data_IF_472231447062
#
_entry.id   IF_472231447062
#
_cell.length_a   1.000
_cell.length_b   1.000
_cell.length_c   1.000
_cell.angle_alpha   90.00
_cell.angle_beta   90.00
_cell.angle_gamma   90.00
#
_symmetry.space_group_name_H-M   'P 1'
#
loop_
_entity.id
_entity.type
_entity.pdbx_description
1 polymer ?
#
# COMPACT_ATOMS: atom_id res chain seq x y z
N UNK A 1 18.82 -19.48 -4.08
CA UNK A 1 17.14 -18.87 -3.93
C UNK A 1 16.79 -19.89 -2.60
N UNK A 2 15.84 -18.97 -2.19
CA UNK A 2 15.17 -19.90 -1.10
C UNK A 2 14.21 -20.46 -1.53
N UNK A 3 13.46 -21.12 -0.67
CA UNK A 3 12.28 -22.10 -1.40
C UNK A 3 10.89 -21.78 -0.42
N UNK A 4 10.61 -20.83 0.37
CA UNK A 4 9.30 -20.73 0.84
C UNK A 4 8.26 -20.51 -0.10
N UNK A 5 8.51 -19.96 -1.25
CA UNK A 5 7.61 -19.83 -2.32
C UNK A 5 7.96 -20.16 -3.23
N UNK A 6 8.50 -21.73 -3.42
CA UNK A 6 8.61 -22.47 -4.56
C UNK A 6 7.22 -23.12 -5.07
N UNK A 7 7.25 -23.30 -6.58
CA UNK A 7 6.29 -23.70 -7.29
C UNK A 7 4.74 -22.31 -7.27
N UNK A 8 5.13 -21.07 -6.53
CA UNK A 8 4.26 -20.19 -6.14
C UNK A 8 4.39 -19.35 -7.60
N UNK A 9 3.28 -18.78 -8.19
CA UNK A 9 3.26 -17.49 -9.10
C UNK A 9 2.58 -16.28 -8.76
N UNK A 10 3.47 -14.69 -9.13
CA UNK A 10 3.26 -13.99 -8.31
C UNK A 10 3.14 -12.98 -9.04
N UNK A 11 1.92 -11.89 -9.04
CA UNK A 11 2.41 -10.76 -9.87
C UNK A 11 1.87 -9.45 -8.68
N UNK A 12 3.48 -8.60 -9.51
CA UNK A 12 3.61 -7.36 -8.56
C UNK A 12 3.12 -5.99 -9.33
N UNK A 13 1.91 -5.75 -8.86
CA UNK A 13 1.93 -4.55 -10.35
C UNK A 13 2.77 -2.65 -10.05
N UNK A 14 3.04 -2.25 -10.66
CA UNK A 14 4.18 -1.09 -11.02
C UNK A 14 5.64 -1.76 -10.32
N UNK A 15 6.30 -2.36 -10.85
CA UNK A 15 7.02 -3.17 -10.09
C UNK A 15 8.85 -3.11 -10.72
N UNK A 16 8.35 -1.99 -11.69
CA UNK A 16 9.66 -1.58 -12.64
C UNK A 16 10.59 -0.82 -11.65
N UNK A 17 9.98 0.24 -10.00
CA UNK A 17 10.93 0.74 -9.30
C UNK A 17 10.83 0.71 -7.95
N UNK A 18 11.54 1.51 -7.33
CA UNK A 18 11.14 0.96 -5.54
C UNK A 18 10.69 -0.29 -5.14
N UNK A 19 9.51 -0.22 -4.24
CA UNK A 19 8.98 -0.84 -3.79
C UNK A 19 8.21 -1.74 -4.35
N UNK A 20 7.79 -1.77 -5.62
CA UNK A 20 7.28 -2.75 -6.50
C UNK A 20 8.45 -4.13 -6.71
N UNK A 21 9.86 -2.81 -7.20
CA UNK A 21 10.63 -3.76 -7.38
C UNK A 21 11.54 -4.29 -6.84
N UNK A 22 11.52 -4.04 -4.90
CA UNK A 22 12.14 -5.16 -4.14
C UNK A 22 11.22 -6.07 -3.55
N UNK A 23 9.98 -6.16 -3.63
CA UNK A 23 9.06 -6.73 -3.37
C UNK A 23 9.57 -8.27 -4.76
N UNK A 24 9.53 -7.68 -6.16
CA UNK A 24 8.95 -8.47 -7.23
C UNK A 24 10.80 -9.14 -7.17
N UNK A 25 11.86 -8.80 -6.85
CA UNK A 25 12.88 -9.85 -6.42
C UNK A 25 12.54 -10.24 -5.35
N UNK A 26 12.38 -9.67 -4.14
CA UNK A 26 12.59 -10.67 -2.93
C UNK A 26 11.56 -12.12 -3.35
N UNK A 27 10.71 -11.89 -3.67
CA UNK A 27 9.65 -12.78 -4.10
C UNK A 27 10.19 -14.24 -4.82
N UNK A 28 11.17 -13.39 -6.41
CA UNK A 28 11.30 -14.52 -6.77
C UNK A 28 12.70 -15.32 -6.16
N UNK A 29 13.65 -14.72 -5.11
CA UNK A 29 14.65 -15.04 -4.22
C UNK A 29 14.04 -15.87 -3.94
N UNK A 30 13.04 -16.38 -2.83
CA UNK A 30 12.23 -17.08 -2.26
C UNK A 30 11.81 -18.60 -2.89
N UNK A 31 12.37 -18.34 -4.07
CA UNK A 31 11.76 -19.21 -5.35
C UNK A 31 10.10 -19.04 -6.07
N UNK A 32 9.55 -18.05 -6.00
CA UNK A 32 8.42 -17.60 -6.70
C UNK A 32 8.83 -17.52 -8.14
N UNK A 33 7.23 -18.16 -8.86
CA UNK A 33 7.92 -16.94 -10.33
C UNK A 33 6.83 -16.12 -10.32
N UNK A 34 7.35 -14.60 -10.75
CA UNK A 34 6.81 -13.42 -11.08
C UNK A 34 6.31 -12.94 -12.27
N UNK A 35 5.52 -12.54 -12.54
CA UNK A 35 4.79 -11.59 -13.67
C UNK A 35 5.32 -10.27 -12.90
N UNK A 36 6.16 -9.48 -13.55
CA UNK A 36 6.53 -7.84 -13.24
C UNK A 36 5.21 -7.03 -14.00
N UNK A 37 4.92 -6.00 -13.82
CA UNK A 37 4.36 -4.77 -14.43
C UNK A 37 4.49 -3.68 -14.10
N UNK A 38 4.79 -2.86 -15.34
CA UNK A 38 4.72 -1.00 -15.66
C UNK A 38 3.80 -1.00 -16.54
N UNK A 39 3.56 0.50 -16.87
CA UNK A 39 3.15 1.19 -18.01
C UNK A 39 3.33 0.86 -19.52
N UNK A 40 4.49 0.92 -19.11
CA UNK A 40 5.38 1.23 -20.63
C UNK A 40 6.88 0.47 -20.29
N UNK A 41 7.59 0.46 -22.07
CA UNK A 41 8.99 -0.38 -21.79
C UNK A 41 9.75 1.19 -21.32
N UNK A 42 11.01 1.55 -21.82
CA UNK A 42 12.36 2.38 -21.19
C UNK A 42 11.92 3.19 -20.24
N UNK A 43 11.28 3.43 -19.38
CA UNK A 43 10.87 4.09 -17.75
C UNK A 43 12.38 4.63 -17.11
N UNK A 44 12.82 5.60 -17.41
CA UNK A 44 13.93 6.11 -16.35
C UNK A 44 14.34 5.42 -15.07
N UNK A 45 14.91 4.53 -14.44
CA UNK A 45 15.35 3.94 -13.63
C UNK A 45 14.61 2.29 -13.33
N UNK A 46 14.28 1.81 -14.58
CA UNK A 46 13.71 0.62 -14.63
C UNK A 46 12.44 0.44 -15.08
N UNK A 47 12.04 -0.25 -15.68
CA UNK A 47 10.49 -0.85 -16.10
C UNK A 47 10.19 -2.34 -16.01
N UNK A 48 9.16 -2.89 -16.29
CA UNK A 48 8.85 -4.31 -16.13
C UNK A 48 10.10 -5.28 -16.69
N UNK A 49 10.31 -5.32 -18.21
CA UNK A 49 11.58 -5.93 -18.18
C UNK A 49 12.66 -5.48 -17.56
N UNK A 50 12.72 -4.67 -17.80
CA UNK A 50 14.26 -4.38 -16.84
C UNK A 50 14.24 -5.50 -15.27
N UNK A 51 13.02 -5.64 -14.42
CA UNK A 51 13.15 -6.48 -13.72
C UNK A 51 12.72 -7.63 -14.15
N UNK A 52 12.63 -7.94 -15.12
CA UNK A 52 12.09 -9.55 -15.40
C UNK A 52 13.42 -10.11 -15.74
N UNK A 53 14.41 -9.32 -16.50
CA UNK A 53 15.84 -9.65 -16.83
C UNK A 53 16.39 -9.99 -15.62
N UNK A 54 16.54 -9.11 -14.90
CA UNK A 54 17.34 -8.94 -13.33
C UNK A 54 17.17 -10.14 -12.25
N UNK A 55 15.78 -11.25 -12.36
CA UNK A 55 15.61 -11.42 -11.52
C UNK A 55 15.96 -13.13 -12.62
N UNK A 56 15.63 -13.05 -13.54
CA UNK A 56 16.27 -14.72 -14.90
C UNK A 56 17.81 -14.18 -14.44
N UNK A 57 18.58 -13.10 -14.68
CA UNK A 57 19.83 -13.25 -14.43
C UNK A 57 19.94 -13.87 -13.12
N UNK A 58 19.68 -13.85 -11.98
CA UNK A 58 19.90 -14.36 -10.86
C UNK A 58 19.22 -15.67 -10.50
N UNK A 59 18.78 -16.24 -11.79
CA UNK A 59 18.29 -17.86 -11.62
C UNK A 59 17.08 -17.90 -11.15
N UNK A 60 16.19 -16.95 -11.27
CA UNK A 60 14.63 -17.14 -10.70
C UNK A 60 13.93 -16.94 -12.58
N UNK A 61 12.54 -17.05 -12.07
CA UNK A 61 11.58 -16.88 -13.30
C UNK A 61 10.83 -15.35 -13.43
N UNK A 62 11.00 -14.92 -14.33
CA UNK A 62 10.13 -13.83 -14.59
C UNK A 62 9.52 -13.16 -16.34
N UNK A 63 8.20 -12.85 -15.95
CA UNK A 63 8.05 -12.51 -17.80
C UNK A 63 7.45 -11.14 -17.39
N UNK A 64 7.93 -10.17 -18.53
CA UNK A 64 7.00 -8.97 -18.07
C UNK A 64 5.73 -8.54 -18.60
N UNK A 65 4.69 -7.61 -17.98
CA UNK A 65 3.63 -7.57 -19.01
C UNK A 65 3.64 -5.50 -19.09
N UNK A 66 3.12 -4.95 -19.71
CA UNK A 66 2.91 -3.80 -19.65
C UNK A 66 1.71 -3.10 -19.99
N UNK A 67 0.93 -2.65 -19.09
CA UNK A 67 -0.03 -2.05 -18.96
C UNK A 67 -0.19 -0.87 -18.13
N UNK A 68 -1.09 0.37 -18.41
CA UNK A 68 -1.90 0.85 -17.15
C UNK A 68 -2.75 0.34 -16.19
N UNK A 69 -2.29 0.22 -15.27
CA UNK A 69 -3.58 -0.30 -14.18
C UNK A 69 -4.53 0.91 -13.74
N UNK A 70 -5.71 1.00 -14.00
CA UNK A 70 -7.00 1.07 -13.84
C UNK A 70 -7.87 0.90 -14.48
N UNK A 71 -8.52 -0.32 -15.04
CA UNK A 71 -9.58 -0.90 -15.86
C UNK A 71 -9.34 -1.78 -15.35
N UNK A 72 -10.65 -2.85 -15.68
CA UNK A 72 -10.60 -4.29 -15.86
C UNK A 72 -9.81 -5.25 -16.93
N UNK A 73 -10.07 -4.59 -17.86
CA UNK A 73 -9.49 -5.38 -19.23
C UNK A 73 -7.68 -5.52 -19.07
N UNK A 74 -7.14 -4.37 -18.35
CA UNK A 74 -6.00 -4.73 -17.90
C UNK A 74 -5.32 -5.62 -16.81
N UNK A 75 -6.36 -5.52 -15.94
CA UNK A 75 -6.08 -6.22 -14.96
C UNK A 75 -6.49 -7.98 -15.45
N UNK A 76 -7.30 -7.68 -15.91
CA UNK A 76 -7.53 -8.85 -16.26
C UNK A 76 -6.52 -9.68 -17.75
N UNK A 77 -5.85 -8.97 -18.40
CA UNK A 77 -4.62 -9.28 -19.24
C UNK A 77 -3.20 -9.67 -18.66
N UNK A 78 -3.33 -8.55 -17.37
CA UNK A 78 -2.23 -9.11 -16.22
C UNK A 78 -2.45 -10.16 -15.81
N UNK A 79 -3.54 -11.11 -14.76
CA UNK A 79 -3.56 -12.24 -14.57
C UNK A 79 -3.80 -13.36 -15.36
N UNK A 80 -3.95 -13.05 -16.59
CA UNK A 80 -3.97 -13.98 -17.87
C UNK A 80 -2.62 -14.41 -18.44
N UNK A 81 -1.58 -13.09 -18.55
CA UNK A 81 -0.45 -13.88 -18.48
C UNK A 81 0.50 -14.28 -17.06
N UNK A 82 0.07 -14.12 -15.96
CA UNK A 82 0.54 -15.20 -15.39
C UNK A 82 -0.13 -17.06 -15.63
N UNK A 83 -1.32 -17.03 -15.73
CA UNK A 83 -1.87 -18.26 -16.23
C UNK A 83 -1.20 -18.93 -17.48
N UNK A 84 -1.09 -17.98 -18.81
CA UNK A 84 -0.14 -18.21 -19.69
C UNK A 84 1.16 -18.77 -19.52
N UNK A 85 1.82 -17.75 -18.92
CA UNK A 85 3.44 -18.47 -18.65
C UNK A 85 3.60 -19.43 -17.74
N UNK A 86 2.49 -19.34 -16.51
CA UNK A 86 3.11 -20.28 -15.35
C UNK A 86 1.62 -21.30 -14.91
N UNK A 87 1.17 -21.30 -15.69
CA UNK A 87 0.02 -21.71 -15.56
C UNK A 87 -1.15 -21.83 -14.36
N UNK A 88 -0.94 -20.84 -13.53
CA UNK A 88 -1.93 -20.39 -12.10
C UNK A 88 -1.32 -18.92 -11.65
N UNK A 89 -2.07 -18.40 -10.82
CA UNK A 89 -1.57 -17.40 -10.08
C UNK A 89 -1.67 -17.64 -8.38
N UNK A 90 -0.98 -17.51 -7.42
CA UNK A 90 -1.13 -17.20 -5.85
C UNK A 90 -0.64 -16.38 -5.18
N UNK A 91 -0.33 -15.20 -5.79
CA UNK A 91 0.12 -14.18 -5.32
C UNK A 91 0.23 -13.28 -5.74
N UNK A 92 -0.75 -12.15 -5.14
CA UNK A 92 -1.12 -10.67 -6.16
C UNK A 92 -0.63 -9.37 -4.99
N UNK A 93 0.28 -8.73 -5.55
CA UNK A 93 0.52 -7.76 -4.85
C UNK A 93 0.42 -6.46 -5.75
N UNK A 94 -0.85 -5.77 -5.08
CA UNK A 94 -1.40 -4.34 -5.45
C UNK A 94 -0.75 -3.19 -5.35
N UNK A 95 0.66 -3.05 -5.74
CA UNK A 95 1.71 -1.77 -5.72
C UNK A 95 1.56 -0.54 -6.10
N UNK A 96 1.05 -0.97 -7.44
CA UNK A 96 1.06 0.17 -8.55
C UNK A 96 -0.01 1.60 -7.68
N UNK A 97 0.82 2.82 -8.12
CA UNK A 97 0.12 3.99 -7.46
C UNK A 97 1.35 5.04 -7.97
N UNK A 98 0.39 6.45 -8.08
CA UNK A 98 0.72 7.72 -8.66
C UNK A 98 0.42 8.63 -7.56
N UNK A 99 1.35 9.31 -7.35
CA UNK A 99 1.16 11.02 -6.83
C UNK A 99 0.33 11.81 -7.76
N UNK A 100 -0.53 13.13 -7.14
CA UNK A 100 -1.14 14.13 -8.18
C UNK A 100 -1.07 15.14 -6.46
N UNK A 101 -0.51 15.70 -6.13
CA UNK A 101 -0.63 16.21 -4.89
C UNK A 101 -1.09 17.94 -4.90
N UNK A 102 -2.56 18.46 -4.24
CA UNK A 102 -2.75 19.24 -4.75
C UNK A 102 -3.86 20.02 -3.57
N UNK A 103 -4.30 21.17 -2.84
CA UNK A 103 -4.87 21.55 -1.92
C UNK A 103 -5.98 21.25 -2.79
N UNK A 104 -7.17 20.60 -1.89
CA UNK A 104 -8.64 20.09 -2.27
C UNK A 104 -9.41 21.52 -2.96
N UNK A 105 -9.59 22.61 -2.65
CA UNK A 105 -9.95 23.70 -3.67
C UNK A 105 -9.07 24.16 -4.72
N UNK A 106 -8.04 23.61 -4.99
CA UNK A 106 -7.34 23.49 -6.23
C UNK A 106 -7.06 22.50 -7.59
N UNK A 107 -7.38 21.21 -6.68
CA UNK A 107 -7.37 19.62 -7.29
C UNK A 107 -8.37 19.61 -8.49
N UNK A 108 -8.05 19.60 -9.46
CA UNK A 108 -9.26 19.28 -11.02
C UNK A 108 -9.52 17.90 -10.78
N UNK A 109 -10.80 17.47 -11.62
CA UNK A 109 -11.36 16.25 -11.64
C UNK A 109 -10.49 15.30 -12.07
N UNK A 110 -9.56 15.85 -13.34
CA UNK A 110 -8.51 14.50 -13.50
C UNK A 110 -7.89 14.35 -12.91
N UNK A 111 -7.19 14.97 -12.06
CA UNK A 111 -5.91 14.88 -10.86
C UNK A 111 -6.60 13.73 -9.94
N UNK A 112 -8.16 13.99 -10.09
CA UNK A 112 -8.82 13.05 -8.63
C UNK A 112 -8.74 11.97 -9.48
N UNK A 113 -9.18 11.89 -10.26
CA UNK A 113 -9.93 10.33 -11.27
C UNK A 113 -8.63 10.03 -11.65
N UNK A 114 -7.48 10.45 -12.16
CA UNK A 114 -6.22 9.92 -12.09
C UNK A 114 -5.79 8.78 -11.18
N UNK A 115 -5.86 9.27 -10.17
CA UNK A 115 -5.37 8.64 -8.68
C UNK A 115 -6.03 7.61 -8.04
N UNK A 116 -6.98 7.79 -8.18
CA UNK A 116 -8.58 7.28 -7.72
C UNK A 116 -8.57 5.80 -9.22
N UNK A 117 -8.08 6.32 -9.96
CA UNK A 117 -8.16 5.21 -11.23
C UNK A 117 -7.27 4.32 -11.37
N UNK A 118 -5.70 4.85 -10.74
CA UNK A 118 -4.94 3.90 -11.13
C UNK A 118 -4.70 3.19 -9.57
N UNK A 119 -5.32 3.45 -8.50
CA UNK A 119 -4.79 3.15 -7.18
C UNK A 119 -5.80 2.23 -6.59
N UNK A 120 -7.02 2.87 -6.31
CA UNK A 120 -8.35 1.66 -5.75
C UNK A 120 -9.01 1.04 -6.94
N UNK A 121 -8.95 1.80 -8.28
CA UNK A 121 -10.23 0.99 -9.29
C UNK A 121 -9.17 0.23 -9.93
N UNK A 122 -7.81 0.40 -9.78
CA UNK A 122 -6.75 -0.85 -10.27
C UNK A 122 -6.68 -1.58 -9.35
N UNK A 123 -6.31 -1.40 -7.80
CA UNK A 123 -6.69 -2.84 -7.01
C UNK A 123 -7.98 -3.44 -7.32
N UNK A 124 -8.71 -2.83 -7.29
CA UNK A 124 -10.12 -3.88 -7.23
C UNK A 124 -10.10 -4.89 -8.73
N UNK A 125 -9.65 -3.69 -10.05
CA UNK A 125 -9.68 -4.59 -11.23
C UNK A 125 -9.01 -6.16 -10.83
N UNK A 126 -7.47 -5.66 -10.80
CA UNK A 126 -6.60 -6.94 -10.75
C UNK A 126 -7.06 -7.49 -9.53
N UNK A 127 -7.45 -7.32 -8.45
CA UNK A 127 -8.29 -8.70 -7.21
C UNK A 127 -9.14 -9.50 -8.00
N UNK A 128 -10.43 -8.82 -8.64
CA UNK A 128 -11.39 -9.21 -9.27
C UNK A 128 -10.97 -10.59 -9.89
N UNK A 129 -9.61 -10.01 -10.69
CA UNK A 129 -9.32 -11.07 -11.80
C UNK A 129 -8.39 -11.86 -11.16
N UNK A 130 -7.98 -11.98 -10.28
CA UNK A 130 -6.84 -12.92 -9.54
C UNK A 130 -7.82 -13.78 -8.34
N UNK A 131 -8.86 -13.22 -8.07
CA UNK A 131 -9.66 -14.26 -7.23
C UNK A 131 -10.60 -15.05 -8.08
N UNK A 132 -11.16 -14.87 -9.41
CA UNK A 132 -12.06 -16.21 -10.12
C UNK A 132 -10.85 -17.25 -10.25
N UNK A 133 -9.36 -16.81 -10.48
CA UNK A 133 -8.36 -18.16 -10.26
C UNK A 133 -8.27 -18.57 -9.25
N UNK A 134 -8.07 -17.56 -8.14
CA UNK A 134 -7.28 -18.25 -6.79
C UNK A 134 -8.41 -18.85 -5.63
N UNK A 135 -10.22 -18.57 -6.21
CA UNK A 135 -11.29 -18.94 -5.65
C UNK A 135 -11.49 -20.71 -6.49
N UNK A 136 -11.11 -20.99 -7.85
CA UNK A 136 -10.90 -22.23 -8.36
C UNK A 136 -9.64 -23.09 -7.48
N UNK A 137 -8.53 -22.48 -7.43
CA UNK A 137 -7.56 -22.63 -6.52
C UNK A 137 -7.82 -23.05 -5.18
N UNK A 138 -8.84 -22.74 -4.50
CA UNK A 138 -9.19 -22.52 -3.14
C UNK A 138 -7.81 -22.34 -2.58
N UNK A 139 -6.99 -21.54 -2.93
CA UNK A 139 -6.09 -20.72 -2.28
C UNK A 139 -5.46 -19.64 -3.03
N UNK A 140 -4.96 -18.59 -2.19
CA UNK A 140 -4.18 -17.28 -2.76
C UNK A 140 -3.95 -16.38 -1.74
N UNK A 141 -2.81 -15.56 -1.86
CA UNK A 141 -2.47 -14.39 -1.32
C UNK A 141 -2.55 -12.98 -1.86
N UNK A 142 -3.74 -11.97 -1.12
CA UNK A 142 -3.36 -10.97 -1.51
C UNK A 142 -3.02 -10.00 -0.66
N UNK A 143 -1.81 -8.67 -1.19
CA UNK A 143 -1.23 -7.98 -0.95
C UNK A 143 -1.25 -7.07 -1.17
N UNK A 144 -2.14 -5.71 -0.47
CA UNK A 144 -1.89 -4.20 -0.98
C UNK A 144 -1.39 -3.31 -0.28
N UNK A 145 -0.80 -2.48 -0.95
CA UNK A 145 0.27 -1.39 -0.86
C UNK A 145 -0.95 -0.32 -0.15
N UNK A 146 -1.29 0.05 0.94
CA UNK A 146 -1.84 1.58 1.54
C UNK A 146 -0.87 2.59 1.84
N UNK A 147 -1.56 3.34 2.38
CA UNK A 147 -0.60 4.44 3.37
C UNK A 147 -0.80 4.94 4.36
N UNK A 148 0.01 5.64 5.52
CA UNK A 148 -0.14 6.02 6.70
C UNK A 148 -1.09 7.24 6.42
N UNK A 149 -0.75 7.59 4.88
CA UNK A 149 -1.79 8.76 4.23
C UNK A 149 -3.35 8.40 3.95
N UNK A 150 -3.96 7.07 3.93
CA UNK A 150 -4.41 6.29 4.19
C UNK A 150 -5.60 6.19 5.86
N UNK A 151 -4.46 6.49 6.55
CA UNK A 151 -4.84 6.20 7.85
C UNK A 151 -5.50 7.18 8.51
N UNK A 152 -4.56 8.79 8.66
CA UNK A 152 -4.34 9.91 9.04
C UNK A 152 -4.98 10.90 7.79
N UNK A 153 -4.91 10.65 6.75
CA UNK A 153 -4.78 11.96 5.69
C UNK A 153 -3.37 12.52 5.98
N UNK A 154 -3.34 13.49 4.70
CA UNK A 154 -2.27 14.10 4.55
C UNK A 154 -2.60 15.68 4.01
N UNK A 155 -2.46 16.93 4.09
CA UNK A 155 -2.42 18.44 3.23
C UNK A 155 -2.02 18.06 2.53
N UNK A 156 -2.66 18.28 1.11
CA UNK A 156 -2.67 18.52 -0.10
C UNK A 156 -2.43 17.01 -0.77
N UNK A 157 -3.08 16.08 -0.09
CA UNK A 157 -3.39 14.54 -0.71
C UNK A 157 -4.75 13.89 -0.52
N UNK A 158 -5.65 14.53 -0.65
CA UNK A 158 -6.86 14.30 -0.56
C UNK A 158 -7.38 13.45 -1.96
N UNK A 159 -7.19 13.47 -2.42
CA UNK A 159 -7.68 11.86 -3.65
C UNK A 159 -6.64 10.84 -3.49
N UNK A 160 -5.08 10.85 -2.76
CA UNK A 160 -4.29 10.01 -2.63
C UNK A 160 -5.17 9.24 -1.33
N UNK A 161 -4.94 10.26 -0.28
CA UNK A 161 -5.66 9.70 1.30
C UNK A 161 -6.94 9.24 1.02
N UNK A 162 -7.68 9.56 -0.16
CA UNK A 162 -8.88 8.72 -0.28
C UNK A 162 -8.76 7.14 -0.93
N UNK A 163 -8.13 6.89 -2.09
CA UNK A 163 -7.81 6.20 -2.69
C UNK A 163 -7.27 4.81 -1.22
N UNK A 164 -6.33 5.51 -0.88
CA UNK A 164 -5.29 4.58 0.07
C UNK A 164 -6.36 4.46 1.76
N UNK A 165 -7.27 5.12 1.78
CA UNK A 165 -8.46 4.78 2.82
C UNK A 165 -9.32 3.91 2.13
N UNK A 166 -9.52 3.75 0.87
CA UNK A 166 -10.47 2.98 0.34
C UNK A 166 -9.88 1.11 0.75
N UNK A 167 -8.72 1.55 -0.28
CA UNK A 167 -7.75 -0.11 0.06
C UNK A 167 -8.24 -0.56 1.03
N UNK A 168 -8.14 0.44 2.22
CA UNK A 168 -8.11 -0.29 3.76
C UNK A 168 -9.45 -1.07 3.98
N UNK A 169 -10.62 -0.26 3.85
CA UNK A 169 -11.98 -0.78 3.79
C UNK A 169 -12.10 -2.06 2.47
N UNK A 170 -11.42 -1.99 1.47
CA UNK A 170 -11.65 -2.83 0.34
C UNK A 170 -10.84 -4.50 0.91
N UNK A 171 -9.33 -3.88 1.28
CA UNK A 171 -9.05 -5.28 2.12
C UNK A 171 -10.07 -6.20 3.06
N UNK A 172 -10.36 -5.48 3.84
CA UNK A 172 -10.99 -6.07 5.27
C UNK A 172 -12.36 -6.37 4.58
N UNK A 173 -13.23 -6.11 3.55
CA UNK A 173 -14.15 -6.32 2.87
C UNK A 173 -14.15 -8.02 2.26
N UNK A 174 -12.82 -7.70 1.37
CA UNK A 174 -12.40 -8.91 0.21
C UNK A 174 -12.13 -10.20 1.36
N UNK A 175 -10.90 -9.44 2.46
CA UNK A 175 -10.50 -11.12 3.63
C UNK A 175 -11.89 -11.65 4.22
N UNK A 176 -13.22 -10.88 4.53
CA UNK A 176 -14.34 -11.44 4.61
C UNK A 176 -14.93 -12.26 3.95
N UNK A 177 -15.07 -11.86 2.84
CA UNK A 177 -15.44 -12.73 1.59
C UNK A 177 -14.54 -13.99 0.99
N UNK A 178 -13.34 -13.29 0.89
CA UNK A 178 -12.80 -14.92 0.63
C UNK A 178 -12.14 -16.11 1.22
N UNK A 179 -12.02 -15.38 2.79
CA UNK A 179 -11.33 -16.41 3.70
C UNK A 179 -11.84 -17.86 3.27
N UNK A 180 -13.16 -18.56 3.44
CA UNK A 180 -13.56 -19.42 2.88
C UNK A 180 -13.36 -19.89 1.68
N UNK A 181 -12.14 -19.61 0.96
CA UNK A 181 -11.55 -20.16 -0.07
C UNK A 181 -10.38 -20.30 0.03
N UNK A 182 -10.15 -20.31 1.29
CA UNK A 182 -8.57 -20.10 1.53
C UNK A 182 -7.39 -19.14 1.04
N UNK A 183 -8.03 -17.97 0.98
CA UNK A 183 -7.43 -16.80 0.73
C UNK A 183 -6.98 -15.53 1.22
N UNK A 184 -6.34 -15.05 1.31
CA UNK A 184 -6.04 -14.36 2.73
C UNK A 184 -5.53 -12.90 1.61
N UNK A 185 -6.52 -11.67 2.35
CA UNK A 185 -6.08 -10.66 1.69
C UNK A 185 -5.70 -9.45 3.27
N UNK A 186 -4.43 -8.98 3.07
CA UNK A 186 -4.12 -7.68 4.14
C UNK A 186 -3.49 -6.47 3.22
N UNK A 187 -2.59 -5.66 4.12
CA UNK A 187 -2.76 -4.58 3.77
C UNK A 187 -1.49 -3.88 4.21
N UNK A 188 -0.34 -3.47 3.55
CA UNK A 188 0.82 -2.78 4.28
C UNK A 188 0.60 -1.58 3.94
N UNK A 189 1.20 -0.66 4.88
CA UNK A 189 1.31 1.04 5.15
C UNK A 189 2.64 1.33 4.47
N UNK A 190 3.81 1.08 3.64
CA UNK A 190 5.14 1.25 4.10
C UNK A 190 5.64 2.75 4.01
N UNK A 191 6.37 2.94 4.58
CA UNK A 191 7.26 3.88 4.36
C UNK A 191 9.23 3.60 4.11
N UNK A 192 9.31 4.49 2.88
CA UNK A 192 10.91 4.28 2.56
C UNK A 192 10.74 5.14 1.03
N UNK A 193 12.16 5.34 1.18
CA UNK A 193 12.83 6.89 0.13
C UNK A 193 12.75 6.02 -0.96
N UNK A 194 11.69 6.37 -1.49
CA UNK A 194 11.31 6.08 -3.09
C UNK A 194 11.15 7.73 -3.67
N UNK A 195 11.16 7.19 -4.99
CA UNK A 195 11.05 8.60 -5.90
C UNK A 195 10.62 9.86 -5.48
N UNK A 196 9.16 9.36 -4.59
CA UNK A 196 8.26 10.05 -4.57
C UNK A 196 8.58 11.06 -3.05
N UNK A 197 9.57 10.54 -2.07
CA UNK A 197 9.83 11.14 -0.73
C UNK A 197 11.33 11.71 -1.83
N UNK A 198 11.96 11.49 -2.39
CA UNK A 198 13.53 12.22 -3.02
C UNK A 198 13.05 13.66 -3.66
N UNK A 199 11.57 13.41 -4.06
CA UNK A 199 11.35 14.81 -4.13
C UNK A 199 10.93 15.78 -3.84
N UNK A 200 10.86 15.62 -2.19
CA UNK A 200 10.77 16.43 -0.76
C UNK A 200 11.92 17.17 -0.88
N UNK A 201 12.43 18.28 -0.26
CA UNK A 201 13.84 19.00 0.25
C UNK A 201 14.26 18.08 1.20
N UNK A 202 15.66 18.00 1.35
CA UNK A 202 16.38 17.46 2.54
C UNK A 202 15.64 17.84 3.86
N UNK A 203 15.64 19.39 3.50
CA UNK A 203 15.19 20.00 5.31
C UNK A 203 13.80 19.42 5.73
N UNK A 204 12.92 19.51 4.40
CA UNK A 204 11.48 19.08 4.71
C UNK A 204 11.28 17.21 5.16
N UNK A 205 12.22 16.41 4.49
CA UNK A 205 12.55 15.23 5.04
C UNK A 205 12.88 15.17 6.45
N UNK A 206 13.87 15.93 6.70
CA UNK A 206 14.30 16.05 8.40
C UNK A 206 13.22 16.59 9.22
N UNK A 207 12.37 17.59 9.20
CA UNK A 207 11.61 18.26 9.42
C UNK A 207 10.19 17.37 9.79
N UNK A 208 9.94 16.43 8.88
CA UNK A 208 8.83 15.15 8.66
C UNK A 208 9.18 14.08 9.58
N UNK A 209 10.57 13.59 9.59
CA UNK A 209 10.84 12.47 10.40
C UNK A 209 10.73 13.02 12.08
N UNK A 210 11.19 14.24 11.99
CA UNK A 210 10.94 14.60 13.82
C UNK A 210 9.95 14.57 13.82
N UNK A 211 8.34 15.63 13.16
CA UNK A 211 7.31 15.68 13.57
C UNK A 211 6.65 14.09 13.66
N UNK A 212 6.91 13.14 13.13
CA UNK A 212 6.78 11.78 12.73
C UNK A 212 7.40 10.84 13.98
N UNK A 213 7.94 10.91 15.04
CA UNK A 213 8.72 10.77 15.78
C UNK A 213 9.79 9.68 15.33
N UNK A 214 9.97 9.81 14.01
CA UNK A 214 10.51 8.31 13.43
C UNK A 214 12.54 8.47 14.00
N UNK A 215 12.73 9.91 13.89
CA UNK A 215 14.40 10.46 14.35
C UNK A 215 14.08 11.37 15.13
N UNK A 216 14.60 11.69 16.43
CA UNK A 216 14.81 12.92 17.08
C UNK A 216 15.58 14.31 16.16
N UNK A 217 15.61 15.47 16.45
CA UNK A 217 15.92 16.71 15.86
C UNK A 217 17.93 16.07 15.90
N UNK A 218 18.46 15.83 16.94
CA UNK A 218 19.48 15.83 17.07
C UNK A 218 20.47 14.69 15.92
N UNK A 219 19.26 13.44 15.77
CA UNK A 219 19.69 12.47 15.31
C UNK A 219 19.59 12.94 13.32
N UNK A 220 18.49 13.84 12.84
CA UNK A 220 17.62 13.97 12.12
C UNK A 220 18.74 14.98 11.59
N UNK A 221 19.70 16.18 12.44
CA UNK A 221 20.51 17.09 12.06
C UNK A 221 21.99 16.42 11.82
N UNK A 222 22.42 15.09 12.21
CA UNK A 222 23.60 14.18 11.91
C UNK A 222 23.51 13.56 10.33
N UNK A 223 22.40 13.64 9.65
CA UNK A 223 22.59 13.52 8.53
C UNK A 223 22.40 14.11 7.33
N UNK A 224 23.47 13.57 6.33
CA UNK A 224 23.33 14.26 5.37
C UNK A 224 22.62 14.32 4.62
N UNK A 225 22.82 15.27 3.44
CA UNK A 225 21.76 15.28 2.46
C UNK A 225 21.29 14.14 1.83
N UNK A 226 22.17 13.66 1.54
CA UNK A 226 22.07 12.31 0.72
C UNK A 226 21.69 11.04 1.34
N UNK A 227 21.93 10.61 2.79
CA UNK A 227 22.03 9.67 3.71
C UNK A 227 20.23 10.15 4.14
N UNK A 228 19.83 11.16 4.48
CA UNK A 228 18.39 11.76 5.16
C UNK A 228 17.10 10.97 4.86
N UNK A 229 16.81 10.92 3.33
CA UNK A 229 15.71 9.97 2.69
C UNK A 229 16.04 8.25 3.60
N UNK A 230 16.80 7.80 3.36
CA UNK A 230 17.21 6.27 3.99
C UNK A 230 17.21 6.00 5.36
N UNK A 231 17.76 7.28 5.90
CA UNK A 231 17.88 7.21 7.40
C UNK A 231 16.38 7.55 8.23
N UNK A 232 15.77 7.81 7.28
CA UNK A 232 14.16 8.91 8.11
C UNK A 232 13.33 7.60 7.97
N UNK A 233 13.42 7.46 6.46
CA UNK A 233 12.03 6.30 5.80
C UNK A 233 12.75 5.36 5.52
N UNK A 234 14.07 4.65 5.93
CA UNK A 234 14.41 3.68 5.06
C UNK A 234 14.36 3.13 3.53
N UNK A 235 14.85 1.77 3.37
CA UNK A 235 14.77 1.54 1.84
C UNK A 235 13.52 0.93 1.91
N UNK A 236 13.28 0.86 -0.02
CA UNK A 236 11.85 -0.22 -0.23
C UNK A 236 12.31 -1.63 0.26
N UNK A 237 13.96 -1.72 -0.11
CA UNK A 237 13.86 -3.48 0.61
C UNK A 237 13.61 -3.63 2.19
N UNK A 238 13.21 -2.76 2.68
CA UNK A 238 13.05 -3.01 4.52
C UNK A 238 11.65 -3.70 4.34
N UNK A 239 10.62 -3.14 3.17
CA UNK A 239 9.16 -3.52 3.27
C UNK A 239 9.13 -5.06 2.42
N UNK A 240 10.02 -5.30 1.64
CA UNK A 240 9.93 -6.98 0.94
C UNK A 240 9.95 -7.92 2.04
N UNK A 241 10.63 -8.21 3.15
CA UNK A 241 10.39 -9.05 3.72
C UNK A 241 8.79 -9.52 4.23
N UNK A 242 8.04 -8.74 4.72
CA UNK A 242 7.01 -8.94 5.02
C UNK A 242 6.02 -8.84 4.22
N UNK A 243 6.11 -8.62 3.30
CA UNK A 243 5.33 -9.07 1.98
C UNK A 243 5.63 -10.69 1.63
N UNK A 244 7.06 -11.15 1.56
CA UNK A 244 7.19 -12.16 1.28
C UNK A 244 6.50 -13.39 2.18
N UNK A 245 6.65 -12.46 3.87
CA UNK A 245 5.68 -13.45 5.09
C UNK A 245 4.50 -13.83 4.48
N UNK A 246 3.78 -12.60 4.82
CA UNK A 246 2.20 -12.73 4.31
C UNK A 246 2.22 -13.56 2.59
N UNK A 247 2.67 -13.60 1.86
CA UNK A 247 2.69 -14.68 0.51
C UNK A 247 2.92 -16.44 1.44
N UNK A 248 3.72 -16.49 2.21
CA UNK A 248 4.01 -18.00 2.62
C UNK A 248 2.97 -18.24 3.33
N UNK A 249 2.66 -19.28 3.42
CA UNK A 249 2.19 -20.58 4.42
C UNK A 249 1.96 -20.22 5.78
N UNK A 250 3.25 -19.62 6.24
CA UNK A 250 3.51 -18.97 7.28
C UNK A 250 2.49 -17.75 8.02
N UNK A 251 2.12 -17.52 6.88
CA UNK A 251 0.74 -16.18 7.15
C UNK A 251 -0.55 -16.88 6.92
N UNK A 252 -0.87 -18.23 6.51
CA UNK A 252 -2.24 -18.65 6.62
C UNK A 252 -3.14 -18.18 7.24
N UNK A 253 -3.09 -17.92 8.66
CA UNK A 253 -3.99 -17.21 9.46
C UNK A 253 -3.94 -15.84 9.96
N UNK A 254 -3.37 -15.04 8.68
CA UNK A 254 -3.13 -13.28 8.89
C UNK A 254 -4.24 -13.32 7.81
N UNK A 255 -5.58 -12.60 7.95
CA UNK A 255 -6.26 -11.93 7.12
C UNK A 255 -6.73 -10.91 7.56
N UNK A 256 -7.00 -9.64 6.62
CA UNK A 256 -7.74 -8.27 7.19
C UNK A 256 -7.12 -7.66 7.66
N UNK A 257 -5.43 -7.60 8.00
CA UNK A 257 -5.24 -7.05 9.10
C UNK A 257 -4.15 -6.32 7.67
N UNK A 258 -4.21 -4.45 8.47
CA UNK A 258 -3.43 -3.95 8.13
C UNK A 258 -2.28 -3.40 9.06
N UNK A 259 -1.06 -4.04 8.52
CA UNK A 259 0.37 -3.63 8.83
C UNK A 259 1.04 -2.25 8.55
N UNK A 260 2.35 -1.66 9.26
CA UNK A 260 3.22 -0.52 8.95
C UNK A 260 4.63 -1.24 9.02
N UNK A 261 5.50 -0.98 7.77
CA UNK A 261 6.50 -1.38 7.37
C UNK A 261 7.37 -0.50 7.15
N UNK A 262 8.94 -0.44 7.79
CA UNK A 262 9.78 0.79 7.79
C UNK A 262 11.06 0.43 8.38
N UNK A 263 11.92 0.71 7.74
CA UNK A 263 12.95 -0.04 8.18
C UNK A 263 13.40 -1.01 9.06
N UNK A 264 13.65 -1.40 10.03
CA UNK A 264 13.62 -2.22 11.30
C UNK A 264 12.40 -2.71 11.81
N UNK A 265 11.27 -1.54 11.65
CA UNK A 265 10.04 -1.30 12.72
C UNK A 265 9.30 -2.09 11.41
N UNK A 266 8.32 -3.39 12.21
CA UNK A 266 7.01 -3.74 11.24
C UNK A 266 6.17 -3.41 12.67
N UNK A 267 4.69 -3.41 12.64
CA UNK A 267 3.76 -2.92 13.28
C UNK A 267 2.31 -3.26 12.89
N UNK A 268 1.68 -3.30 13.50
CA UNK A 268 0.04 -3.62 12.96
C UNK A 268 -0.93 -2.44 13.84
N UNK A 269 -1.85 -2.31 12.84
CA UNK A 269 -2.74 -0.92 13.14
C UNK A 269 -3.92 -1.90 13.78
N UNK A 270 -4.56 -1.25 14.67
CA UNK A 270 -5.82 -1.56 15.57
C UNK A 270 -7.44 -1.50 14.60
N UNK A 271 -7.85 -2.47 14.54
CA UNK A 271 -9.02 -2.03 13.92
C UNK A 271 -9.81 -0.79 14.08
N UNK A 272 -10.37 -0.27 13.42
CA UNK A 272 -11.32 1.01 13.85
C UNK A 272 -12.43 0.96 14.94
N UNK A 273 -12.54 0.51 15.87
CA UNK A 273 -13.42 0.37 17.33
C UNK A 273 -14.17 1.48 17.59
N UNK A 274 -15.23 1.57 18.08
CA UNK A 274 -16.27 3.10 18.87
C UNK A 274 -15.30 3.04 19.89
N UNK A 275 -14.78 4.06 20.37
CA UNK A 275 -13.82 3.81 21.96
C UNK A 275 -14.95 4.50 22.72
N UNK A 276 -15.64 5.17 22.67
CA UNK A 276 -16.62 5.66 23.03
C UNK A 276 -18.38 5.63 22.74
N UNK A 277 -18.90 5.81 23.88
CA UNK A 277 -20.29 6.44 23.29
C UNK A 277 -21.05 6.16 24.46
N UNK A 278 -22.65 6.99 24.00
CA UNK A 278 -23.27 8.15 24.89
C UNK A 278 -24.65 6.85 24.36
N UNK A 279 -25.73 7.13 25.37
CA UNK A 279 -26.81 6.13 25.11
C UNK A 279 -28.05 6.70 26.00
N UNK A 280 -29.23 7.49 25.02
CA UNK A 280 -30.40 7.68 25.63
C UNK A 280 -31.46 7.09 25.03
N UNK A 281 -32.81 6.46 25.39
CA UNK A 281 -33.98 6.24 25.10
C UNK A 281 -34.87 7.43 24.38
N UNK A 282 -34.78 6.82 22.83
CA UNK A 282 -35.22 7.85 22.49
C UNK A 282 -34.56 8.80 21.41
N UNK A 283 -34.82 10.21 20.75
CA UNK A 283 -34.27 10.57 19.70
C UNK A 283 -33.53 11.94 20.50
N UNK A 284 -32.36 12.56 20.34
CA UNK A 284 -31.30 13.20 20.66
C UNK A 284 -32.10 14.18 20.48
N UNK A 285 -31.89 15.61 20.75
CA UNK A 285 -32.06 16.82 20.65
C UNK A 285 -31.04 17.77 20.56
N UNK A 286 -30.93 18.84 19.79
CA UNK A 286 -29.80 19.56 19.43
C UNK A 286 -29.16 20.12 21.24
N UNK A 287 -30.50 20.83 21.93
CA UNK A 287 -29.99 21.02 22.88
C UNK A 287 -29.24 19.81 24.30
N UNK A 288 -30.09 18.44 24.24
CA UNK A 288 -29.38 17.65 24.86
C UNK A 288 -27.94 17.56 24.68
N UNK A 289 -27.70 17.16 22.96
CA UNK A 289 -26.17 17.16 22.25
C UNK A 289 -24.86 18.21 23.07
N UNK A 290 -25.84 19.78 23.12
CA UNK A 290 -25.18 20.96 23.64
C UNK A 290 -24.45 20.80 24.68
N UNK A 291 -25.47 20.21 25.76
CA UNK A 291 -24.88 19.77 27.13
C UNK A 291 -24.26 18.37 27.47
N UNK A 292 -24.41 17.27 26.41
CA UNK A 292 -23.71 16.18 26.95
C UNK A 292 -22.29 16.07 26.65
N UNK A 293 -22.22 16.34 24.67
CA UNK A 293 -21.28 16.44 24.01
C UNK A 293 -19.60 17.15 24.68
N UNK A 294 -19.76 18.28 25.37
CA UNK A 294 -18.53 18.32 25.65
C UNK A 294 -17.84 17.82 27.17
N UNK A 295 -18.70 17.10 27.97
CA UNK A 295 -18.28 16.30 28.93
C UNK A 295 -18.21 14.89 28.49
N UNK A 296 -18.53 14.50 27.88
CA UNK A 296 -18.25 13.25 26.93
C UNK A 296 -17.59 12.35 25.77
N UNK A 297 -18.10 12.83 24.98
CA UNK A 297 -17.22 12.18 23.45
C UNK A 297 -16.56 12.90 22.68
N UNK A 298 -17.00 14.51 23.01
CA UNK A 298 -15.74 15.67 22.76
C UNK A 298 -15.01 16.03 23.64
N UNK A 299 -15.00 15.48 25.06
CA UNK A 299 -14.18 16.23 26.29
C UNK A 299 -12.45 15.99 25.58
N UNK A 300 -12.06 14.89 24.72
CA UNK A 300 -10.70 14.38 24.44
C UNK A 300 -10.35 14.54 23.07
N UNK A 301 -11.70 15.29 22.50
CA UNK A 301 -11.30 15.05 20.95
C UNK A 301 -9.55 16.57 20.83
N UNK A 302 -9.14 16.06 19.85
CA UNK A 302 -7.93 16.66 19.41
C UNK A 302 -8.37 17.58 17.82
N UNK A 303 -8.25 18.57 18.33
CA UNK A 303 -8.21 19.12 16.04
C UNK A 303 -7.07 18.87 15.64
N UNK A 304 -6.58 18.34 14.73
CA UNK A 304 -5.61 17.87 14.11
C UNK A 304 -5.19 19.45 13.40
N UNK A 305 -5.82 20.61 13.20
CA UNK A 305 -5.13 21.74 12.49
C UNK A 305 -6.65 22.68 12.96
N UNK A 306 -6.10 23.42 14.29
CA UNK A 306 -6.84 24.63 14.82
C UNK A 306 -6.85 25.70 13.49
N UNK A 307 -7.70 26.46 13.55
CA UNK A 307 -7.78 27.72 12.80
C UNK A 307 -6.65 28.27 14.02
N UNK A 308 -5.58 28.65 12.60
CA UNK A 308 -4.96 30.12 13.25
C UNK A 308 -5.47 30.84 13.69
N UNK A 309 -5.55 31.98 15.17
CA UNK A 309 -5.59 32.73 15.57
C UNK A 309 -5.47 34.07 14.66
N UNK A 310 -6.29 34.70 13.86
CA UNK A 310 -6.29 35.48 13.27
C UNK A 310 -5.29 37.19 13.99
N UNK A 311 -4.24 36.95 13.82
CA UNK A 311 -3.43 38.25 14.50
C UNK A 311 -3.17 39.34 13.81
#
# INVERSE_FOLDING_TARGET
MGNKLKERVAVVTGSGQGIGRAIAIALAEEGARVVTNDIQPGIPGGDAETIAMEINNMGGQAVPFYGEIGCIQVGQNLIDAAVDNFGRIDILVNNAGINRDRMVWNMSEEEWDTVIGVILKGTFACTRSAVARMREQQSGRIINITSESGLHGNAGQPNYSAAKAGIIGFTKSCALALGKYGITVNAIAPQAATRIWRAVTPKRAREMGVVRGLVTDEQAASFSDEEVYNKIFGEPEDVAPLVVYLASDAAANINGQIFYASGGRIAIYAPWTQVESIYKKGRWTLEELESVMPGTLASNLVNPAPAESLK
#
